data_IF_556260822361
#
_entry.id   IF_556260822361
#
_cell.length_a   1.000
_cell.length_b   1.000
_cell.length_c   1.000
_cell.angle_alpha   90.00
_cell.angle_beta   90.00
_cell.angle_gamma   90.00
#
_symmetry.space_group_name_H-M   'P 1'
#
loop_
_entity.id
_entity.type
_entity.pdbx_description
1 polymer ?
2 polymer ?
3 water ?
#
loop_
_entity_poly.entity_id
_entity_poly.type
_entity_poly.pdbx_seq_one_letter_code
_entity_poly.pdbx_strand_id
2 'polyribonucleotide' 'AUAAUUU' ?
#
# COMPACT_ATOMS: atom_id res chain seq x y z
N UNK A 5 9.08 17.90 -7.97
CA UNK A 5 10.57 17.95 -7.90
C UNK A 5 11.04 17.90 -6.46
N UNK A 6 10.83 19.00 -5.73
CA UNK A 6 11.24 19.06 -4.33
C UNK A 6 10.51 17.99 -3.52
N UNK A 7 9.52 17.36 -4.14
CA UNK A 7 8.76 16.30 -3.46
C UNK A 7 9.63 15.06 -3.40
N UNK A 8 10.55 14.95 -4.37
CA UNK A 8 11.46 13.81 -4.42
C UNK A 8 12.54 14.01 -3.37
N UNK A 9 12.82 15.26 -3.03
CA UNK A 9 13.81 15.58 -2.01
C UNK A 9 13.19 15.17 -0.67
N UNK A 10 11.89 15.41 -0.53
CA UNK A 10 11.18 15.06 0.69
C UNK A 10 11.15 13.53 0.81
N UNK A 11 10.97 12.86 -0.32
CA UNK A 11 10.93 11.40 -0.34
C UNK A 11 12.29 10.84 0.06
N UNK A 12 13.36 11.49 -0.42
CA UNK A 12 14.71 11.06 -0.10
C UNK A 12 14.98 11.28 1.38
N UNK A 13 14.57 12.44 1.90
CA UNK A 13 14.76 12.76 3.30
C UNK A 13 14.02 11.81 4.22
N UNK A 14 12.80 11.43 3.86
CA UNK A 14 12.03 10.49 4.67
C UNK A 14 12.74 9.14 4.74
N UNK A 15 13.35 8.73 3.63
CA UNK A 15 14.07 7.47 3.58
C UNK A 15 15.34 7.54 4.43
N UNK A 16 16.00 8.69 4.42
CA UNK A 16 17.22 8.86 5.22
C UNK A 16 16.88 8.75 6.71
N UNK A 17 15.81 9.43 7.14
CA UNK A 17 15.40 9.38 8.54
C UNK A 17 15.06 7.95 8.95
N UNK A 18 14.31 7.24 8.12
CA UNK A 18 13.93 5.88 8.43
C UNK A 18 15.12 4.96 8.59
N UNK A 19 16.08 5.05 7.68
CA UNK A 19 17.25 4.18 7.75
C UNK A 19 18.10 4.42 8.99
N UNK A 20 18.34 5.68 9.33
CA UNK A 20 19.15 6.00 10.51
C UNK A 20 18.42 5.61 11.80
N UNK A 21 17.11 5.87 11.84
CA UNK A 21 16.32 5.54 13.01
C UNK A 21 16.20 4.02 13.17
N UNK A 22 16.42 3.27 12.10
CA UNK A 22 16.38 1.82 12.20
C UNK A 22 17.66 1.40 12.93
N UNK A 23 18.80 1.90 12.43
CA UNK A 23 20.11 1.58 13.01
C UNK A 23 20.15 1.84 14.53
N UNK A 24 19.66 3.01 14.94
CA UNK A 24 19.66 3.39 16.36
C UNK A 24 18.37 3.00 17.10
N UNK A 25 17.52 2.20 16.46
CA UNK A 25 16.25 1.82 17.05
C UNK A 25 16.23 0.69 18.08
N UNK A 26 15.08 0.52 18.72
CA UNK A 26 14.90 -0.51 19.75
C UNK A 26 15.20 -1.94 19.32
N UNK A 27 14.89 -2.28 18.07
CA UNK A 27 15.17 -3.64 17.63
C UNK A 27 16.63 -3.88 17.29
N UNK A 28 17.19 -3.04 16.41
CA UNK A 28 18.57 -3.23 15.98
C UNK A 28 19.70 -2.94 16.95
N UNK A 29 19.70 -1.76 17.56
CA UNK A 29 20.77 -1.34 18.45
C UNK A 29 21.27 -2.36 19.49
N UNK A 30 20.35 -3.01 20.23
CA UNK A 30 20.77 -3.99 21.24
C UNK A 30 21.60 -5.16 20.71
N UNK A 31 21.54 -5.41 19.41
CA UNK A 31 22.30 -6.51 18.85
C UNK A 31 23.31 -6.04 17.81
N UNK A 32 23.56 -4.74 17.79
CA UNK A 32 24.50 -4.14 16.84
C UNK A 32 25.84 -3.87 17.54
N UNK A 33 26.74 -4.85 17.50
CA UNK A 33 28.04 -4.71 18.16
C UNK A 33 28.85 -3.51 17.70
N UNK A 34 29.00 -3.35 16.40
CA UNK A 34 29.77 -2.22 15.90
C UNK A 34 29.24 -0.91 16.46
N UNK A 35 27.93 -0.70 16.34
CA UNK A 35 27.31 0.53 16.82
C UNK A 35 27.34 0.73 18.33
N UNK A 36 27.14 -0.33 19.10
CA UNK A 36 27.17 -0.17 20.56
C UNK A 36 28.57 0.25 21.00
N UNK A 37 29.57 -0.14 20.22
CA UNK A 37 30.95 0.19 20.49
C UNK A 37 31.18 1.67 20.20
N UNK A 38 30.73 2.13 19.03
CA UNK A 38 30.90 3.54 18.66
C UNK A 38 30.25 4.45 19.69
N UNK A 39 29.07 4.05 20.15
CA UNK A 39 28.30 4.81 21.12
C UNK A 39 29.03 5.00 22.46
N UNK A 40 29.97 4.13 22.77
CA UNK A 40 30.72 4.24 24.02
C UNK A 40 31.85 5.26 23.96
N UNK A 41 32.25 5.65 22.76
CA UNK A 41 33.35 6.60 22.57
C UNK A 41 33.13 8.06 22.98
N UNK A 42 32.09 8.69 22.45
CA UNK A 42 31.83 10.10 22.72
C UNK A 42 30.41 10.37 23.21
N UNK A 43 30.02 9.68 24.27
CA UNK A 43 28.69 9.84 24.87
C UNK A 43 27.54 9.67 23.88
N UNK A 44 27.62 8.62 23.07
CA UNK A 44 26.56 8.34 22.11
C UNK A 44 26.73 8.97 20.75
N UNK A 45 27.49 10.07 20.68
CA UNK A 45 27.71 10.76 19.42
C UNK A 45 28.52 9.89 18.46
N UNK A 46 28.10 9.89 17.20
CA UNK A 46 28.76 9.14 16.14
C UNK A 46 28.94 10.12 14.97
N UNK A 47 30.20 10.35 14.55
CA UNK A 47 30.48 11.27 13.44
C UNK A 47 29.76 10.87 12.16
N UNK A 48 29.35 11.85 11.37
CA UNK A 48 28.67 11.56 10.12
C UNK A 48 29.67 10.84 9.23
N UNK A 49 30.95 11.14 9.46
CA UNK A 49 32.03 10.53 8.70
C UNK A 49 31.94 9.00 8.86
N UNK A 50 31.50 8.55 10.03
CA UNK A 50 31.34 7.12 10.30
C UNK A 50 29.99 6.62 9.78
N UNK A 51 28.94 7.40 10.00
CA UNK A 51 27.60 7.01 9.56
C UNK A 51 27.59 6.71 8.06
N UNK A 52 28.45 7.41 7.32
CA UNK A 52 28.54 7.24 5.89
C UNK A 52 29.04 5.85 5.46
N UNK A 53 29.64 5.11 6.40
CA UNK A 53 30.14 3.75 6.11
C UNK A 53 29.02 2.73 6.09
N UNK A 54 27.85 3.12 6.62
CA UNK A 54 26.69 2.24 6.66
C UNK A 54 26.16 2.15 5.23
N UNK A 55 26.31 0.97 4.63
CA UNK A 55 25.90 0.72 3.25
C UNK A 55 24.54 1.25 2.79
N UNK A 56 23.47 0.88 3.48
CA UNK A 56 22.14 1.35 3.06
C UNK A 56 22.01 2.88 3.08
N UNK A 57 22.62 3.52 4.06
CA UNK A 57 22.57 4.98 4.15
C UNK A 57 23.41 5.55 3.00
N UNK A 58 24.57 4.95 2.79
CA UNK A 58 25.48 5.38 1.72
C UNK A 58 24.72 5.43 0.38
N UNK A 59 23.97 4.37 0.08
CA UNK A 59 23.21 4.29 -1.17
C UNK A 59 22.16 5.39 -1.31
N UNK A 60 21.71 5.95 -0.20
CA UNK A 60 20.71 7.02 -0.25
C UNK A 60 21.44 8.32 -0.54
N UNK A 61 22.46 8.59 0.27
CA UNK A 61 23.26 9.78 0.13
C UNK A 61 24.52 9.68 0.99
N UNK A 62 25.54 10.44 0.61
CA UNK A 62 26.80 10.47 1.32
C UNK A 62 27.04 11.90 1.80
N UNK A 63 26.16 12.80 1.39
CA UNK A 63 26.31 14.20 1.75
C UNK A 63 25.85 14.56 3.15
N UNK A 64 26.80 15.02 3.96
CA UNK A 64 26.54 15.40 5.35
C UNK A 64 25.38 16.40 5.49
N UNK A 65 25.42 17.48 4.71
CA UNK A 65 24.38 18.51 4.78
C UNK A 65 22.99 17.97 4.48
N UNK A 66 22.87 17.06 3.53
CA UNK A 66 21.57 16.48 3.21
C UNK A 66 21.09 15.64 4.40
N UNK A 67 21.99 14.87 4.99
CA UNK A 67 21.63 14.01 6.12
C UNK A 67 21.14 14.84 7.30
N UNK A 68 21.85 15.91 7.63
CA UNK A 68 21.46 16.79 8.74
C UNK A 68 20.09 17.41 8.48
N UNK A 69 19.89 17.92 7.27
CA UNK A 69 18.63 18.54 6.90
C UNK A 69 17.49 17.56 7.13
N UNK A 70 17.66 16.35 6.61
CA UNK A 70 16.64 15.31 6.73
C UNK A 70 16.33 15.00 8.20
N UNK A 71 17.36 14.78 9.00
CA UNK A 71 17.12 14.47 10.41
C UNK A 71 16.46 15.61 11.18
N UNK A 72 16.76 16.86 10.81
CA UNK A 72 16.18 18.00 11.52
C UNK A 72 14.68 18.10 11.28
N UNK A 73 14.18 17.43 10.25
CA UNK A 73 12.76 17.47 9.93
C UNK A 73 12.05 16.19 10.35
N UNK A 74 12.80 15.21 10.82
CA UNK A 74 12.22 13.94 11.26
C UNK A 74 11.03 14.09 12.20
N UNK A 75 9.99 13.31 11.95
CA UNK A 75 8.79 13.34 12.78
C UNK A 75 9.00 12.49 14.02
N UNK A 76 9.71 11.37 13.86
CA UNK A 76 9.99 10.45 14.95
C UNK A 76 10.74 11.13 16.08
N UNK A 77 11.65 12.03 15.72
CA UNK A 77 12.43 12.77 16.71
C UNK A 77 13.24 11.84 17.62
N UNK A 78 13.82 10.80 17.04
CA UNK A 78 14.63 9.88 17.84
C UNK A 78 16.07 10.37 17.93
N UNK A 79 16.54 10.97 16.84
CA UNK A 79 17.93 11.43 16.75
C UNK A 79 18.19 12.89 17.12
N UNK A 80 19.38 13.12 17.66
CA UNK A 80 19.83 14.45 18.04
C UNK A 80 21.04 14.78 17.17
N UNK A 81 21.14 16.04 16.76
CA UNK A 81 22.25 16.49 15.93
C UNK A 81 23.11 17.43 16.78
N UNK A 82 24.43 17.28 16.74
CA UNK A 82 25.32 18.13 17.51
C UNK A 82 25.29 19.58 17.01
N UNK A 83 25.70 20.51 17.86
CA UNK A 83 25.72 21.93 17.51
C UNK A 83 26.51 22.23 16.24
N UNK A 84 27.69 21.63 16.10
CA UNK A 84 28.51 21.88 14.92
C UNK A 84 28.03 21.04 13.75
N UNK A 85 27.06 20.17 14.01
CA UNK A 85 26.47 19.31 13.00
C UNK A 85 27.42 18.30 12.35
N UNK A 86 28.41 17.82 13.11
CA UNK A 86 29.35 16.85 12.57
C UNK A 86 29.05 15.43 13.07
N UNK A 87 28.14 15.32 14.03
CA UNK A 87 27.82 14.00 14.58
C UNK A 87 26.37 13.93 15.08
N UNK A 88 25.87 12.70 15.26
CA UNK A 88 24.50 12.51 15.72
C UNK A 88 24.44 11.41 16.78
N UNK A 89 23.32 11.31 17.49
CA UNK A 89 23.15 10.30 18.51
C UNK A 89 21.68 10.07 18.84
N UNK A 90 21.39 8.93 19.46
CA UNK A 90 20.03 8.65 19.88
C UNK A 90 19.82 9.55 21.11
N UNK A 91 18.67 10.22 21.20
CA UNK A 91 18.41 11.12 22.33
C UNK A 91 18.60 10.46 23.68
N UNK A 92 19.24 11.16 24.62
CA UNK A 92 19.45 10.62 25.96
C UNK A 92 18.09 10.49 26.63
N UNK A 93 17.12 11.24 26.10
CA UNK A 93 15.77 11.24 26.62
C UNK A 93 14.94 10.09 26.09
N UNK A 94 15.55 9.25 25.26
CA UNK A 94 14.86 8.09 24.69
C UNK A 94 15.73 6.85 24.90
N UNK A 95 15.90 6.45 26.16
CA UNK A 95 16.71 5.28 26.50
C UNK A 95 16.09 4.00 25.96
N UNK A 96 16.94 3.00 25.76
CA UNK A 96 16.48 1.70 25.28
C UNK A 96 15.59 1.12 26.36
N UNK A 97 14.54 0.38 25.97
CA UNK A 97 13.61 -0.26 26.91
C UNK A 97 14.31 -1.38 27.68
N UNK A 98 13.88 -1.61 28.92
CA UNK A 98 14.46 -2.70 29.71
C UNK A 98 13.93 -4.01 29.14
N UNK A 99 14.82 -4.94 28.84
CA UNK A 99 14.40 -6.21 28.27
C UNK A 99 13.97 -7.21 29.34
N UNK A 100 12.69 -7.17 29.68
CA UNK A 100 12.12 -8.08 30.68
C UNK A 100 11.45 -9.27 29.98
N UNK A 101 11.03 -10.25 30.78
CA UNK A 101 10.35 -11.45 30.25
C UNK A 101 9.14 -10.98 29.47
N UNK A 102 8.49 -9.94 30.00
CA UNK A 102 7.31 -9.36 29.37
C UNK A 102 7.62 -8.73 28.01
N UNK A 103 8.70 -7.95 27.95
CA UNK A 103 9.11 -7.30 26.70
C UNK A 103 9.39 -8.36 25.66
N UNK A 104 10.16 -9.38 26.04
CA UNK A 104 10.49 -10.44 25.10
C UNK A 104 9.27 -11.22 24.66
N UNK A 105 8.35 -11.47 25.60
CA UNK A 105 7.12 -12.19 25.28
C UNK A 105 6.32 -11.40 24.26
N UNK A 106 6.30 -10.09 24.40
CA UNK A 106 5.57 -9.21 23.48
C UNK A 106 6.22 -9.15 22.09
N UNK A 107 7.54 -9.12 22.04
CA UNK A 107 8.24 -9.07 20.75
C UNK A 107 7.96 -10.35 19.97
N UNK A 108 8.09 -11.48 20.65
CA UNK A 108 7.86 -12.79 20.01
C UNK A 108 6.46 -12.88 19.43
N UNK A 109 5.48 -12.35 20.15
CA UNK A 109 4.09 -12.37 19.72
C UNK A 109 3.75 -11.39 18.59
N UNK A 110 4.70 -10.51 18.27
CA UNK A 110 4.52 -9.53 17.20
C UNK A 110 5.37 -9.97 15.99
N UNK A 111 5.97 -11.15 16.09
CA UNK A 111 6.84 -11.67 15.04
C UNK A 111 6.18 -12.72 14.15
N UNK A 112 6.34 -12.54 12.84
CA UNK A 112 5.72 -13.42 11.85
C UNK A 112 6.74 -14.07 10.91
N UNK A 113 6.32 -15.20 10.34
CA UNK A 113 7.11 -15.98 9.39
C UNK A 113 6.39 -15.96 8.05
N UNK A 114 7.12 -15.67 6.97
CA UNK A 114 6.54 -15.67 5.63
C UNK A 114 7.47 -16.40 4.65
N UNK A 115 6.97 -17.47 4.05
CA UNK A 115 7.76 -18.24 3.09
C UNK A 115 7.21 -18.11 1.67
N UNK A 116 8.10 -18.15 0.67
CA UNK A 116 7.64 -18.06 -0.71
C UNK A 116 8.18 -16.94 -1.59
N UNK A 117 9.17 -16.19 -1.12
CA UNK A 117 9.71 -15.11 -1.96
C UNK A 117 10.79 -15.66 -2.89
N UNK A 118 10.91 -15.09 -4.10
CA UNK A 118 11.93 -15.57 -5.03
C UNK A 118 13.31 -15.29 -4.48
N UNK A 119 14.21 -16.27 -4.63
CA UNK A 119 15.57 -16.18 -4.13
C UNK A 119 16.32 -14.90 -4.51
N UNK A 120 15.91 -14.27 -5.62
CA UNK A 120 16.58 -13.06 -6.06
C UNK A 120 15.99 -11.76 -5.50
N UNK A 121 14.92 -11.86 -4.72
CA UNK A 121 14.31 -10.66 -4.13
C UNK A 121 15.25 -9.97 -3.17
N UNK A 122 15.20 -8.64 -3.15
CA UNK A 122 16.06 -7.86 -2.27
C UNK A 122 15.27 -7.33 -1.09
N UNK A 123 15.98 -6.70 -0.15
CA UNK A 123 15.35 -6.13 1.02
C UNK A 123 14.39 -5.01 0.57
N UNK A 124 14.77 -4.27 -0.46
CA UNK A 124 13.91 -3.20 -0.97
C UNK A 124 12.62 -3.78 -1.56
N UNK A 125 12.72 -4.91 -2.27
CA UNK A 125 11.54 -5.54 -2.86
C UNK A 125 10.54 -5.86 -1.76
N UNK A 126 11.01 -6.55 -0.73
CA UNK A 126 10.17 -6.95 0.38
C UNK A 126 9.58 -5.77 1.14
N UNK A 127 10.41 -4.78 1.45
CA UNK A 127 9.93 -3.58 2.16
C UNK A 127 8.74 -2.96 1.42
N UNK A 128 8.87 -2.84 0.10
CA UNK A 128 7.80 -2.25 -0.70
C UNK A 128 6.54 -3.10 -0.65
N UNK A 129 6.69 -4.41 -0.66
CA UNK A 129 5.55 -5.30 -0.61
C UNK A 129 4.84 -5.22 0.74
N UNK A 130 5.60 -4.96 1.80
CA UNK A 130 5.03 -4.86 3.15
C UNK A 130 4.44 -3.48 3.42
N UNK A 131 4.65 -2.56 2.50
CA UNK A 131 4.18 -1.19 2.63
C UNK A 131 2.70 -1.03 2.99
N UNK A 132 1.86 -1.93 2.52
CA UNK A 132 0.42 -1.84 2.79
C UNK A 132 -0.11 -2.89 3.77
N UNK A 133 0.77 -3.52 4.55
CA UNK A 133 0.33 -4.55 5.49
C UNK A 133 0.48 -4.22 6.97
N UNK A 134 0.86 -2.99 7.28
CA UNK A 134 1.00 -2.61 8.68
C UNK A 134 2.39 -2.09 9.02
N UNK A 135 2.53 -1.56 10.23
CA UNK A 135 3.81 -1.01 10.68
C UNK A 135 4.82 -2.10 11.00
N UNK A 136 5.90 -2.12 10.23
CA UNK A 136 6.97 -3.11 10.41
C UNK A 136 8.17 -2.48 11.10
N UNK A 137 8.76 -3.18 12.05
CA UNK A 137 9.91 -2.68 12.78
C UNK A 137 11.20 -3.41 12.42
N UNK A 138 11.04 -4.61 11.85
CA UNK A 138 12.20 -5.38 11.42
C UNK A 138 11.84 -6.42 10.38
N UNK A 139 12.75 -6.61 9.44
CA UNK A 139 12.60 -7.59 8.36
C UNK A 139 13.90 -8.36 8.30
N UNK A 140 13.84 -9.65 8.60
CA UNK A 140 15.03 -10.48 8.56
C UNK A 140 14.95 -11.51 7.45
N UNK A 141 15.77 -11.31 6.42
CA UNK A 141 15.81 -12.24 5.29
C UNK A 141 16.65 -13.42 5.75
N UNK A 142 16.06 -14.60 5.76
CA UNK A 142 16.78 -15.79 6.21
C UNK A 142 17.79 -16.28 5.16
N UNK A 143 19.04 -16.40 5.60
CA UNK A 143 20.11 -16.84 4.72
C UNK A 143 20.88 -18.02 5.29
N UNK A 144 21.68 -18.65 4.44
CA UNK A 144 22.50 -19.79 4.83
C UNK A 144 23.78 -19.25 5.48
N UNK A 145 24.63 -20.15 5.95
CA UNK A 145 25.88 -19.75 6.59
C UNK A 145 26.67 -18.87 5.61
N UNK A 146 26.61 -19.22 4.33
CA UNK A 146 27.29 -18.49 3.27
C UNK A 146 26.51 -17.26 2.79
N UNK A 147 25.48 -16.89 3.53
CA UNK A 147 24.66 -15.72 3.23
C UNK A 147 23.81 -15.80 1.96
N UNK A 148 23.21 -16.95 1.71
CA UNK A 148 22.37 -17.13 0.53
C UNK A 148 20.91 -17.03 0.97
N UNK A 149 20.14 -16.13 0.34
CA UNK A 149 18.74 -15.94 0.69
C UNK A 149 17.90 -17.17 0.41
N UNK A 150 17.27 -17.69 1.47
CA UNK A 150 16.44 -18.89 1.39
C UNK A 150 15.06 -18.65 0.78
N UNK A 151 14.58 -17.42 0.79
CA UNK A 151 13.27 -17.13 0.24
C UNK A 151 12.19 -16.99 1.32
N UNK A 152 12.60 -17.11 2.58
CA UNK A 152 11.70 -16.97 3.71
C UNK A 152 12.23 -15.85 4.62
N UNK A 153 11.32 -15.14 5.29
CA UNK A 153 11.72 -14.04 6.16
C UNK A 153 10.93 -13.99 7.47
N UNK A 154 11.44 -13.20 8.41
CA UNK A 154 10.79 -13.00 9.69
C UNK A 154 10.47 -11.50 9.71
N UNK A 155 9.26 -11.15 10.12
CA UNK A 155 8.84 -9.75 10.17
C UNK A 155 8.31 -9.41 11.56
N UNK A 156 8.70 -8.24 12.07
CA UNK A 156 8.25 -7.81 13.39
C UNK A 156 7.37 -6.58 13.22
N UNK A 157 6.11 -6.68 13.63
CA UNK A 157 5.21 -5.54 13.50
C UNK A 157 5.26 -4.70 14.78
N UNK A 158 4.74 -3.48 14.69
CA UNK A 158 4.74 -2.56 15.82
C UNK A 158 3.94 -3.08 17.03
N UNK A 159 2.91 -3.88 16.77
CA UNK A 159 2.09 -4.43 17.85
C UNK A 159 1.54 -5.82 17.52
N UNK A 160 1.10 -6.55 18.54
CA UNK A 160 0.54 -7.89 18.30
C UNK A 160 -0.76 -7.74 17.51
N UNK A 161 -1.38 -6.57 17.60
CA UNK A 161 -2.62 -6.30 16.89
C UNK A 161 -2.42 -6.26 15.37
N UNK A 162 -1.40 -5.54 14.92
CA UNK A 162 -1.14 -5.45 13.49
C UNK A 162 -0.60 -6.80 12.99
N UNK A 163 0.15 -7.50 13.85
CA UNK A 163 0.71 -8.79 13.50
C UNK A 163 -0.43 -9.78 13.29
N UNK A 164 -1.37 -9.78 14.22
CA UNK A 164 -2.52 -10.67 14.17
C UNK A 164 -3.34 -10.41 12.91
N UNK A 165 -3.59 -9.14 12.60
CA UNK A 165 -4.36 -8.78 11.42
C UNK A 165 -3.68 -9.20 10.11
N UNK A 166 -2.36 -9.28 10.13
CA UNK A 166 -1.62 -9.68 8.94
C UNK A 166 -1.73 -11.20 8.74
N UNK A 167 -1.60 -11.93 9.83
CA UNK A 167 -1.69 -13.38 9.78
C UNK A 167 -3.13 -13.83 9.51
N UNK A 168 -4.10 -13.00 9.90
CA UNK A 168 -5.51 -13.31 9.69
C UNK A 168 -5.91 -13.31 8.23
N UNK A 169 -5.15 -12.59 7.41
CA UNK A 169 -5.44 -12.50 5.98
C UNK A 169 -4.90 -13.74 5.25
N UNK A 170 -5.80 -14.56 4.68
CA UNK A 170 -5.45 -15.78 3.96
C UNK A 170 -5.13 -15.67 2.47
N UNK A 171 -5.55 -14.58 1.83
CA UNK A 171 -5.29 -14.45 0.40
C UNK A 171 -4.17 -13.50 0.03
N UNK A 172 -2.95 -13.76 0.51
CA UNK A 172 -1.82 -12.89 0.19
C UNK A 172 -0.81 -13.54 -0.75
N UNK A 173 -0.38 -12.77 -1.74
CA UNK A 173 0.58 -13.25 -2.72
C UNK A 173 1.58 -12.18 -3.13
N UNK A 174 2.80 -12.61 -3.45
CA UNK A 174 3.86 -11.70 -3.87
C UNK A 174 4.04 -11.85 -5.37
N UNK A 175 4.00 -10.73 -6.09
CA UNK A 175 4.16 -10.76 -7.55
C UNK A 175 3.40 -11.97 -8.08
N UNK A 176 2.12 -12.03 -7.73
CA UNK A 176 1.22 -13.12 -8.12
C UNK A 176 1.76 -14.53 -7.86
N UNK A 177 2.30 -14.74 -6.67
CA UNK A 177 2.82 -16.03 -6.25
C UNK A 177 2.37 -16.26 -4.80
N UNK A 178 1.75 -17.41 -4.53
CA UNK A 178 1.25 -17.71 -3.19
C UNK A 178 2.32 -17.66 -2.11
N UNK A 179 1.90 -17.31 -0.90
CA UNK A 179 2.82 -17.21 0.24
C UNK A 179 2.31 -17.94 1.47
N UNK A 180 3.24 -18.51 2.23
CA UNK A 180 2.91 -19.21 3.46
C UNK A 180 3.21 -18.28 4.64
N UNK A 181 2.17 -17.88 5.37
CA UNK A 181 2.33 -16.98 6.50
C UNK A 181 1.94 -17.61 7.83
N UNK A 182 2.81 -17.50 8.82
CA UNK A 182 2.55 -18.05 10.14
C UNK A 182 3.16 -17.17 11.22
N UNK A 183 2.70 -17.32 12.46
CA UNK A 183 3.29 -16.56 13.55
C UNK A 183 4.62 -17.26 13.74
N UNK A 184 5.68 -16.50 13.96
CA UNK A 184 7.00 -17.08 14.11
C UNK A 184 7.09 -18.25 15.09
N UNK A 185 6.51 -18.10 16.27
CA UNK A 185 6.52 -19.16 17.28
C UNK A 185 5.80 -20.42 16.80
N UNK A 186 4.84 -20.24 15.90
CA UNK A 186 4.07 -21.34 15.34
C UNK A 186 4.94 -22.07 14.31
N UNK A 187 5.78 -21.30 13.62
CA UNK A 187 6.68 -21.86 12.63
C UNK A 187 7.68 -22.74 13.35
N UNK A 188 8.18 -22.24 14.48
CA UNK A 188 9.14 -22.99 15.27
C UNK A 188 8.49 -24.24 15.84
N UNK A 189 7.29 -24.08 16.39
CA UNK A 189 6.54 -25.20 16.97
C UNK A 189 6.59 -26.43 16.07
N UNK A 190 6.40 -26.21 14.77
CA UNK A 190 6.41 -27.28 13.79
C UNK A 190 7.82 -27.81 13.54
N UNK A 191 8.76 -26.89 13.45
CA UNK A 191 10.16 -27.21 13.20
C UNK A 191 10.89 -27.63 14.48
N UNK B 6 -11.76 -19.87 4.80
CA UNK B 6 -11.95 -18.40 4.93
C UNK B 6 -11.22 -17.62 3.85
N UNK B 7 -10.44 -18.31 3.04
CA UNK B 7 -9.70 -17.66 1.96
C UNK B 7 -10.70 -17.15 0.93
N UNK B 8 -11.86 -17.79 0.86
CA UNK B 8 -12.91 -17.39 -0.07
C UNK B 8 -13.69 -16.23 0.54
N UNK B 9 -13.90 -16.28 1.84
CA UNK B 9 -14.61 -15.21 2.55
C UNK B 9 -13.77 -13.94 2.42
N UNK B 10 -12.46 -14.09 2.64
CA UNK B 10 -11.54 -12.97 2.57
C UNK B 10 -11.63 -12.34 1.19
N UNK B 11 -11.60 -13.17 0.16
CA UNK B 11 -11.67 -12.71 -1.21
C UNK B 11 -12.99 -11.99 -1.46
N UNK B 12 -14.03 -12.41 -0.74
CA UNK B 12 -15.35 -11.81 -0.88
C UNK B 12 -15.37 -10.42 -0.25
N UNK B 13 -14.92 -10.34 1.00
CA UNK B 13 -14.89 -9.07 1.72
C UNK B 13 -14.07 -8.01 0.99
N UNK B 14 -12.96 -8.42 0.37
CA UNK B 14 -12.12 -7.48 -0.35
C UNK B 14 -12.89 -6.97 -1.57
N UNK B 15 -13.67 -7.86 -2.18
CA UNK B 15 -14.47 -7.50 -3.34
C UNK B 15 -15.57 -6.53 -2.93
N UNK B 16 -16.12 -6.72 -1.73
CA UNK B 16 -17.18 -5.85 -1.23
C UNK B 16 -16.65 -4.44 -0.98
N UNK B 17 -15.49 -4.35 -0.33
CA UNK B 17 -14.89 -3.05 -0.06
C UNK B 17 -14.63 -2.32 -1.37
N UNK B 18 -14.01 -3.00 -2.32
CA UNK B 18 -13.71 -2.38 -3.59
C UNK B 18 -14.93 -1.88 -4.37
N UNK B 19 -16.00 -2.65 -4.39
CA UNK B 19 -17.20 -2.24 -5.12
C UNK B 19 -17.87 -1.03 -4.46
N UNK B 20 -18.03 -1.07 -3.15
CA UNK B 20 -18.65 0.04 -2.44
C UNK B 20 -17.78 1.29 -2.55
N UNK B 21 -16.46 1.11 -2.40
CA UNK B 21 -15.53 2.23 -2.50
C UNK B 21 -15.55 2.87 -3.89
N UNK B 22 -15.92 2.08 -4.90
CA UNK B 22 -16.02 2.61 -6.25
C UNK B 22 -17.27 3.50 -6.36
N UNK B 23 -18.40 3.00 -5.85
CA UNK B 23 -19.66 3.76 -5.86
C UNK B 23 -19.49 5.15 -5.23
N UNK B 24 -18.81 5.20 -4.08
CA UNK B 24 -18.61 6.46 -3.38
C UNK B 24 -17.27 7.18 -3.72
N UNK B 25 -16.54 6.68 -4.71
CA UNK B 25 -15.26 7.27 -5.07
C UNK B 25 -15.24 8.57 -5.88
N UNK B 26 -14.06 9.17 -6.00
CA UNK B 26 -13.88 10.42 -6.72
C UNK B 26 -14.35 10.39 -8.17
N UNK B 27 -14.22 9.25 -8.83
CA UNK B 27 -14.65 9.20 -10.22
C UNK B 27 -16.16 9.04 -10.37
N UNK B 28 -16.73 8.02 -9.74
CA UNK B 28 -18.16 7.77 -9.88
C UNK B 28 -19.12 8.74 -9.21
N UNK B 29 -18.93 9.00 -7.92
CA UNK B 29 -19.84 9.85 -7.17
C UNK B 29 -20.27 11.17 -7.83
N UNK B 30 -19.32 11.96 -8.35
CA UNK B 30 -19.74 13.23 -8.98
C UNK B 30 -20.69 13.08 -10.18
N UNK B 31 -20.71 11.89 -10.78
CA UNK B 31 -21.57 11.67 -11.93
C UNK B 31 -22.71 10.70 -11.60
N UNK B 32 -22.82 10.30 -10.34
CA UNK B 32 -23.87 9.38 -9.91
C UNK B 32 -25.08 10.14 -9.33
N UNK B 33 -26.06 10.38 -10.19
CA UNK B 33 -27.28 11.11 -9.85
C UNK B 33 -28.08 10.52 -8.69
N UNK B 34 -28.30 9.21 -8.73
CA UNK B 34 -29.06 8.55 -7.69
C UNK B 34 -28.37 8.65 -6.32
N UNK B 35 -27.08 8.31 -6.28
CA UNK B 35 -26.32 8.35 -5.03
C UNK B 35 -26.23 9.75 -4.44
N UNK B 36 -25.93 10.73 -5.28
CA UNK B 36 -25.83 12.10 -4.79
C UNK B 36 -27.16 12.52 -4.19
N UNK B 37 -28.26 12.01 -4.74
CA UNK B 37 -29.59 12.33 -4.22
C UNK B 37 -29.69 11.77 -2.81
N UNK B 38 -29.39 10.47 -2.70
CA UNK B 38 -29.46 9.77 -1.42
C UNK B 38 -28.58 10.42 -0.35
N UNK B 39 -27.41 10.92 -0.76
CA UNK B 39 -26.46 11.53 0.15
C UNK B 39 -26.97 12.81 0.81
N UNK B 40 -27.94 13.47 0.19
CA UNK B 40 -28.48 14.70 0.75
C UNK B 40 -29.60 14.47 1.77
N UNK B 41 -30.03 13.24 1.92
CA UNK B 41 -31.11 12.90 2.84
C UNK B 41 -30.77 12.84 4.33
N UNK B 42 -29.66 12.19 4.67
CA UNK B 42 -29.29 12.03 6.08
C UNK B 42 -27.79 12.21 6.36
N UNK B 43 -27.29 13.42 6.14
CA UNK B 43 -25.87 13.72 6.39
C UNK B 43 -24.94 12.77 5.65
N UNK B 44 -25.37 12.32 4.46
CA UNK B 44 -24.54 11.42 3.67
C UNK B 44 -24.79 9.94 3.93
N UNK B 45 -25.47 9.62 5.03
CA UNK B 45 -25.75 8.21 5.37
C UNK B 45 -26.70 7.56 4.37
N UNK B 46 -26.41 6.31 4.03
CA UNK B 46 -27.23 5.54 3.11
C UNK B 46 -27.48 4.18 3.77
N UNK B 47 -28.75 3.84 4.03
CA UNK B 47 -29.14 2.57 4.65
C UNK B 47 -28.61 1.39 3.83
N UNK B 48 -28.26 0.29 4.51
CA UNK B 48 -27.78 -0.88 3.81
C UNK B 48 -28.95 -1.43 2.98
N UNK B 49 -30.17 -1.19 3.45
CA UNK B 49 -31.36 -1.65 2.73
C UNK B 49 -31.32 -1.08 1.31
N UNK B 50 -30.78 0.13 1.19
CA UNK B 50 -30.67 0.80 -0.10
C UNK B 50 -29.43 0.28 -0.87
N UNK B 51 -28.31 0.16 -0.16
CA UNK B 51 -27.07 -0.31 -0.78
C UNK B 51 -27.19 -1.66 -1.48
N UNK B 52 -28.00 -2.57 -0.93
CA UNK B 52 -28.13 -3.88 -1.55
C UNK B 52 -28.92 -3.86 -2.87
N UNK B 53 -29.50 -2.72 -3.22
CA UNK B 53 -30.22 -2.60 -4.50
C UNK B 53 -29.20 -2.37 -5.62
N UNK B 54 -27.96 -2.10 -5.24
CA UNK B 54 -26.88 -1.89 -6.21
C UNK B 54 -26.53 -3.28 -6.75
N UNK B 55 -26.88 -3.51 -8.01
CA UNK B 55 -26.65 -4.81 -8.67
C UNK B 55 -25.31 -5.50 -8.44
N UNK B 56 -24.21 -4.83 -8.74
CA UNK B 56 -22.90 -5.48 -8.56
C UNK B 56 -22.62 -5.89 -7.10
N UNK B 57 -23.02 -5.05 -6.15
CA UNK B 57 -22.83 -5.39 -4.74
C UNK B 57 -23.78 -6.54 -4.37
N UNK B 58 -25.04 -6.44 -4.82
CA UNK B 58 -26.04 -7.45 -4.55
C UNK B 58 -25.54 -8.84 -5.00
N UNK B 59 -24.85 -8.89 -6.14
CA UNK B 59 -24.32 -10.16 -6.64
C UNK B 59 -23.20 -10.71 -5.76
N UNK B 60 -22.52 -9.84 -5.02
CA UNK B 60 -21.46 -10.29 -4.13
C UNK B 60 -22.13 -10.84 -2.88
N UNK B 61 -22.99 -10.02 -2.29
CA UNK B 61 -23.74 -10.43 -1.12
C UNK B 61 -24.87 -9.46 -0.85
N UNK B 62 -25.80 -9.90 -0.01
CA UNK B 62 -26.96 -9.12 0.36
C UNK B 62 -27.01 -9.02 1.88
N UNK B 63 -26.12 -9.76 2.53
CA UNK B 63 -26.07 -9.79 3.98
C UNK B 63 -25.44 -8.57 4.63
N UNK B 64 -26.23 -7.86 5.43
CA UNK B 64 -25.78 -6.65 6.11
C UNK B 64 -24.53 -6.87 6.96
N UNK B 65 -24.60 -7.84 7.88
CA UNK B 65 -23.48 -8.12 8.76
C UNK B 65 -22.19 -8.38 7.99
N UNK B 66 -22.28 -9.13 6.90
CA UNK B 66 -21.10 -9.43 6.10
C UNK B 66 -20.56 -8.17 5.44
N UNK B 67 -21.45 -7.29 5.01
CA UNK B 67 -21.03 -6.04 4.36
C UNK B 67 -20.30 -5.17 5.37
N UNK B 68 -20.88 -5.02 6.56
CA UNK B 68 -20.29 -4.23 7.62
C UNK B 68 -18.93 -4.79 8.05
N UNK B 69 -18.84 -6.11 8.14
CA UNK B 69 -17.58 -6.73 8.55
C UNK B 69 -16.50 -6.38 7.52
N UNK B 70 -16.82 -6.55 6.25
CA UNK B 70 -15.89 -6.24 5.16
C UNK B 70 -15.36 -4.80 5.27
N UNK B 71 -16.28 -3.84 5.39
CA UNK B 71 -15.91 -2.43 5.48
C UNK B 71 -15.10 -2.03 6.71
N UNK B 72 -15.35 -2.68 7.84
CA UNK B 72 -14.65 -2.37 9.08
C UNK B 72 -13.19 -2.80 8.98
N UNK B 73 -12.88 -3.63 7.99
CA UNK B 73 -11.52 -4.13 7.80
C UNK B 73 -10.85 -3.57 6.55
N UNK B 74 -11.50 -2.60 5.92
CA UNK B 74 -10.96 -1.98 4.71
C UNK B 74 -9.69 -1.19 4.98
N UNK B 75 -8.74 -1.28 4.06
CA UNK B 75 -7.50 -0.53 4.21
C UNK B 75 -7.70 0.89 3.67
N UNK B 76 -8.54 1.02 2.65
CA UNK B 76 -8.81 2.33 2.04
C UNK B 76 -9.35 3.30 3.09
N UNK B 77 -10.24 2.81 3.96
CA UNK B 77 -10.81 3.64 4.99
C UNK B 77 -11.58 4.82 4.41
N UNK B 78 -12.29 4.59 3.30
CA UNK B 78 -13.04 5.68 2.69
C UNK B 78 -14.42 5.79 3.34
N UNK B 79 -15.00 4.63 3.64
CA UNK B 79 -16.34 4.56 4.23
C UNK B 79 -16.44 4.55 5.75
N UNK B 80 -17.52 5.13 6.26
CA UNK B 80 -17.80 5.17 7.68
C UNK B 80 -19.05 4.33 7.91
N UNK B 81 -19.07 3.60 9.02
CA UNK B 81 -20.20 2.77 9.39
C UNK B 81 -20.90 3.40 10.60
N UNK B 82 -22.23 3.45 10.57
CA UNK B 82 -23.00 4.02 11.67
C UNK B 82 -22.88 3.17 12.93
N UNK B 83 -23.15 3.78 14.08
CA UNK B 83 -23.10 3.10 15.37
C UNK B 83 -24.03 1.89 15.38
N UNK B 84 -25.27 2.09 14.96
CA UNK B 84 -26.25 1.00 14.92
C UNK B 84 -25.91 0.03 13.80
N UNK B 85 -24.98 0.42 12.95
CA UNK B 85 -24.54 -0.41 11.83
C UNK B 85 -25.61 -0.68 10.77
N UNK B 86 -26.57 0.23 10.63
CA UNK B 86 -27.62 0.06 9.64
C UNK B 86 -27.40 0.92 8.40
N UNK B 87 -26.42 1.83 8.46
CA UNK B 87 -26.13 2.72 7.34
C UNK B 87 -24.64 3.06 7.19
N UNK B 88 -24.26 3.50 6.00
CA UNK B 88 -22.87 3.85 5.73
C UNK B 88 -22.80 5.16 4.95
N UNK B 89 -21.61 5.77 4.92
CA UNK B 89 -21.43 7.03 4.21
C UNK B 89 -19.95 7.28 3.95
N UNK B 90 -19.65 8.15 2.98
CA UNK B 90 -18.26 8.47 2.72
C UNK B 90 -17.83 9.35 3.88
N UNK B 91 -16.61 9.16 4.36
CA UNK B 91 -16.13 9.95 5.48
C UNK B 91 -16.12 11.45 5.22
N UNK B 92 -16.70 12.23 6.15
CA UNK B 92 -16.68 13.68 5.91
C UNK B 92 -15.23 14.20 5.94
N UNK B 93 -14.31 13.35 6.42
CA UNK B 93 -12.90 13.73 6.47
C UNK B 93 -12.21 13.47 5.12
N UNK B 94 -12.96 12.90 4.19
CA UNK B 94 -12.45 12.61 2.84
C UNK B 94 -13.40 13.28 1.85
N UNK B 95 -13.41 14.63 1.84
CA UNK B 95 -14.29 15.35 0.91
C UNK B 95 -13.87 15.17 -0.55
N UNK B 96 -14.84 15.28 -1.45
CA UNK B 96 -14.55 15.17 -2.87
C UNK B 96 -13.63 16.31 -3.27
N UNK B 97 -12.69 16.05 -4.19
CA UNK B 97 -11.75 17.09 -4.63
C UNK B 97 -12.45 18.17 -5.46
N UNK B 98 -11.94 19.39 -5.39
CA UNK B 98 -12.53 20.47 -6.17
C UNK B 98 -12.17 20.22 -7.63
N UNK B 99 -13.17 20.27 -8.50
CA UNK B 99 -12.93 20.03 -9.90
C UNK B 99 -12.51 21.30 -10.64
N UNK B 100 -11.20 21.54 -10.66
CA UNK B 100 -10.64 22.70 -11.33
C UNK B 100 -10.23 22.31 -12.75
N UNK B 101 -9.76 23.28 -13.53
CA UNK B 101 -9.32 23.01 -14.90
C UNK B 101 -8.12 22.07 -14.81
N UNK B 102 -7.32 22.27 -13.78
CA UNK B 102 -6.13 21.45 -13.55
C UNK B 102 -6.54 20.00 -13.24
N UNK B 103 -7.52 19.84 -12.35
CA UNK B 103 -7.99 18.51 -11.97
C UNK B 103 -8.48 17.77 -13.21
N UNK B 104 -9.29 18.45 -14.02
CA UNK B 104 -9.81 17.85 -15.24
C UNK B 104 -8.71 17.52 -16.23
N UNK B 105 -7.76 18.44 -16.40
CA UNK B 105 -6.64 18.22 -17.31
C UNK B 105 -5.88 16.96 -16.88
N UNK B 106 -5.74 16.78 -15.57
CA UNK B 106 -5.03 15.62 -15.04
C UNK B 106 -5.77 14.31 -15.31
N UNK B 107 -7.09 14.32 -15.17
CA UNK B 107 -7.90 13.13 -15.41
C UNK B 107 -7.82 12.71 -16.87
N UNK B 108 -8.01 13.67 -17.77
CA UNK B 108 -7.95 13.40 -19.20
C UNK B 108 -6.62 12.75 -19.56
N UNK B 109 -5.54 13.28 -18.99
CA UNK B 109 -4.19 12.77 -19.23
C UNK B 109 -3.91 11.42 -18.56
N UNK B 110 -4.85 10.97 -17.73
CA UNK B 110 -4.74 9.68 -17.03
C UNK B 110 -5.66 8.66 -17.71
N UNK B 111 -6.33 9.08 -18.78
CA UNK B 111 -7.28 8.24 -19.51
C UNK B 111 -6.72 7.56 -20.76
N UNK B 112 -7.03 6.28 -20.92
CA UNK B 112 -6.56 5.45 -22.04
C UNK B 112 -7.67 4.73 -22.81
N UNK B 113 -7.48 4.63 -24.12
CA UNK B 113 -8.42 3.96 -25.01
C UNK B 113 -7.89 2.60 -25.42
N UNK B 114 -8.74 1.57 -25.36
CA UNK B 114 -8.32 0.22 -25.75
C UNK B 114 -9.40 -0.50 -26.55
N UNK B 115 -9.01 -1.01 -27.70
CA UNK B 115 -9.92 -1.75 -28.56
C UNK B 115 -9.34 -3.14 -28.86
N UNK B 116 -10.22 -4.14 -28.96
CA UNK B 116 -9.76 -5.48 -29.25
C UNK B 116 -10.34 -6.56 -28.34
N UNK B 117 -11.38 -6.22 -27.58
CA UNK B 117 -12.01 -7.20 -26.70
C UNK B 117 -13.20 -7.83 -27.39
N UNK B 118 -13.52 -9.10 -27.05
CA UNK B 118 -14.66 -9.77 -27.68
C UNK B 118 -15.96 -9.10 -27.25
N UNK B 119 -16.93 -9.09 -28.16
CA UNK B 119 -18.23 -8.46 -27.90
C UNK B 119 -18.96 -9.04 -26.71
N UNK B 120 -18.56 -10.24 -26.29
CA UNK B 120 -19.22 -10.89 -25.16
C UNK B 120 -18.37 -10.83 -23.89
N UNK B 121 -17.36 -9.96 -23.88
CA UNK B 121 -16.50 -9.83 -22.72
C UNK B 121 -17.30 -9.15 -21.61
N UNK B 122 -17.01 -9.50 -20.38
CA UNK B 122 -17.71 -8.90 -19.25
C UNK B 122 -16.81 -7.93 -18.50
N UNK B 123 -17.38 -7.10 -17.65
CA UNK B 123 -16.61 -6.15 -16.87
C UNK B 123 -15.62 -6.94 -16.02
N UNK B 124 -16.09 -8.05 -15.46
CA UNK B 124 -15.23 -8.90 -14.64
C UNK B 124 -14.03 -9.42 -15.43
N UNK B 125 -14.24 -9.76 -16.70
CA UNK B 125 -13.14 -10.26 -17.52
C UNK B 125 -12.10 -9.17 -17.74
N UNK B 126 -12.57 -7.97 -18.06
CA UNK B 126 -11.66 -6.86 -18.29
C UNK B 126 -10.87 -6.48 -17.03
N UNK B 127 -11.56 -6.39 -15.89
CA UNK B 127 -10.89 -6.05 -14.64
C UNK B 127 -9.80 -7.08 -14.36
N UNK B 128 -10.12 -8.36 -14.62
CA UNK B 128 -9.16 -9.43 -14.40
C UNK B 128 -7.95 -9.24 -15.30
N UNK B 129 -8.19 -8.90 -16.56
CA UNK B 129 -7.10 -8.68 -17.50
C UNK B 129 -6.20 -7.53 -17.07
N UNK B 130 -6.81 -6.53 -16.42
CA UNK B 130 -6.09 -5.36 -15.94
C UNK B 130 -5.46 -5.63 -14.57
N UNK B 131 -5.78 -6.78 -14.00
CA UNK B 131 -5.31 -7.20 -12.68
C UNK B 131 -4.17 -6.41 -12.05
N UNK B 132 -2.97 -6.49 -12.60
CA UNK B 132 -1.85 -5.75 -12.02
C UNK B 132 -1.01 -5.05 -13.07
N UNK B 133 -1.65 -4.20 -13.86
CA UNK B 133 -0.96 -3.46 -14.91
C UNK B 133 -1.05 -1.97 -14.62
N UNK B 134 -1.24 -1.64 -13.34
CA UNK B 134 -1.35 -0.26 -12.92
C UNK B 134 -2.67 -0.05 -12.20
N UNK B 135 -2.66 0.76 -11.15
CA UNK B 135 -3.88 1.03 -10.41
C UNK B 135 -4.92 1.64 -11.33
N UNK B 136 -6.04 0.94 -11.51
CA UNK B 136 -7.14 1.43 -12.36
C UNK B 136 -8.25 2.01 -11.48
N UNK B 137 -8.78 3.17 -11.85
CA UNK B 137 -9.83 3.83 -11.08
C UNK B 137 -11.19 3.79 -11.76
N UNK B 138 -11.20 3.52 -13.06
CA UNK B 138 -12.46 3.42 -13.80
C UNK B 138 -12.30 2.68 -15.11
N UNK B 139 -13.30 1.87 -15.43
CA UNK B 139 -13.35 1.08 -16.67
C UNK B 139 -14.72 1.32 -17.28
N UNK B 140 -14.73 2.01 -18.42
CA UNK B 140 -15.97 2.32 -19.12
C UNK B 140 -16.10 1.53 -20.43
N UNK B 141 -16.90 0.47 -20.41
CA UNK B 141 -17.10 -0.33 -21.61
C UNK B 141 -18.00 0.46 -22.55
N UNK B 142 -17.52 0.70 -23.77
CA UNK B 142 -18.29 1.47 -24.74
C UNK B 142 -19.40 0.63 -25.36
N UNK B 143 -20.62 1.15 -25.28
CA UNK B 143 -21.79 0.45 -25.81
C UNK B 143 -22.59 1.30 -26.79
N UNK B 144 -23.56 0.67 -27.45
CA UNK B 144 -24.43 1.35 -28.40
C UNK B 144 -25.51 2.07 -27.61
N UNK B 145 -26.35 2.85 -28.30
CA UNK B 145 -27.43 3.56 -27.63
C UNK B 145 -28.33 2.49 -27.00
N UNK B 146 -28.23 1.29 -27.54
CA UNK B 146 -28.99 0.14 -27.06
C UNK B 146 -28.21 -0.68 -26.04
N UNK B 147 -27.08 -0.13 -25.58
CA UNK B 147 -26.25 -0.80 -24.59
C UNK B 147 -25.63 -2.12 -25.06
N UNK B 148 -25.01 -2.09 -26.24
CA UNK B 148 -24.36 -3.29 -26.79
C UNK B 148 -22.84 -3.06 -26.82
N UNK B 149 -22.09 -3.88 -26.08
CA UNK B 149 -20.63 -3.73 -26.02
C UNK B 149 -19.97 -3.72 -27.41
N UNK B 150 -19.16 -2.71 -27.65
CA UNK B 150 -18.47 -2.52 -28.92
C UNK B 150 -17.05 -3.06 -28.95
N UNK B 151 -16.63 -3.75 -27.89
CA UNK B 151 -15.29 -4.30 -27.86
C UNK B 151 -14.16 -3.33 -27.52
N UNK B 152 -14.52 -2.06 -27.31
CA UNK B 152 -13.53 -1.04 -26.96
C UNK B 152 -13.90 -0.41 -25.60
N UNK B 153 -12.90 0.08 -24.89
CA UNK B 153 -13.14 0.68 -23.57
C UNK B 153 -12.25 1.88 -23.27
N UNK B 154 -12.59 2.59 -22.20
CA UNK B 154 -11.81 3.73 -21.72
C UNK B 154 -11.42 3.32 -20.30
N UNK B 155 -10.13 3.48 -19.99
CA UNK B 155 -9.61 3.16 -18.68
C UNK B 155 -8.92 4.38 -18.06
N UNK B 156 -9.17 4.61 -16.79
CA UNK B 156 -8.58 5.74 -16.09
C UNK B 156 -7.63 5.18 -15.02
N UNK B 157 -6.36 5.52 -15.12
CA UNK B 157 -5.37 5.05 -14.16
C UNK B 157 -5.25 6.06 -13.02
N UNK B 158 -4.60 5.65 -11.93
CA UNK B 158 -4.44 6.53 -10.77
C UNK B 158 -3.52 7.73 -11.06
N UNK B 159 -2.61 7.57 -12.02
CA UNK B 159 -1.67 8.65 -12.35
C UNK B 159 -1.24 8.67 -13.81
N UNK B 160 -0.69 9.81 -14.24
CA UNK B 160 -0.20 9.97 -15.59
C UNK B 160 0.94 8.98 -15.83
N UNK B 161 1.73 8.76 -14.78
CA UNK B 161 2.87 7.84 -14.85
C UNK B 161 2.44 6.41 -15.13
N UNK B 162 1.48 5.89 -14.36
CA UNK B 162 1.02 4.53 -14.57
C UNK B 162 0.34 4.41 -15.93
N UNK B 163 -0.39 5.46 -16.33
CA UNK B 163 -1.05 5.45 -17.64
C UNK B 163 0.01 5.37 -18.73
N UNK B 164 1.02 6.24 -18.64
CA UNK B 164 2.09 6.25 -19.63
C UNK B 164 2.79 4.89 -19.72
N UNK B 165 3.12 4.30 -18.58
CA UNK B 165 3.79 2.99 -18.57
C UNK B 165 2.93 1.93 -19.24
N UNK B 166 1.64 1.91 -18.95
CA UNK B 166 0.75 0.94 -19.56
C UNK B 166 0.77 1.12 -21.07
N UNK B 167 0.60 2.35 -21.52
CA UNK B 167 0.59 2.62 -22.95
C UNK B 167 1.94 2.29 -23.60
N UNK B 168 3.02 2.35 -22.83
CA UNK B 168 4.36 2.05 -23.34
C UNK B 168 4.63 0.57 -23.60
N UNK B 169 4.01 -0.29 -22.80
CA UNK B 169 4.20 -1.73 -22.94
C UNK B 169 3.71 -2.20 -24.32
N UNK B 170 4.64 -2.67 -25.17
CA UNK B 170 4.40 -3.16 -26.53
C UNK B 170 3.67 -4.49 -26.72
N UNK B 171 4.05 -5.49 -25.94
CA UNK B 171 3.44 -6.80 -26.10
C UNK B 171 2.15 -7.03 -25.33
N UNK B 172 1.14 -6.20 -25.58
CA UNK B 172 -0.14 -6.37 -24.89
C UNK B 172 -1.18 -6.95 -25.82
N UNK B 173 -1.84 -7.99 -25.34
CA UNK B 173 -2.84 -8.68 -26.14
C UNK B 173 -3.86 -9.39 -25.25
N UNK B 174 -5.07 -9.56 -25.75
CA UNK B 174 -6.12 -10.24 -25.00
C UNK B 174 -6.31 -11.62 -25.62
N UNK B 175 -5.66 -12.62 -25.02
CA UNK B 175 -5.72 -13.99 -25.50
C UNK B 175 -5.77 -14.09 -27.02
N UNK B 176 -4.61 -13.97 -27.66
CA UNK B 176 -4.49 -14.07 -29.11
C UNK B 176 -4.82 -12.80 -29.89
N UNK B 177 -5.69 -11.95 -29.36
CA UNK B 177 -6.07 -10.71 -30.05
C UNK B 177 -5.19 -9.51 -29.72
N UNK B 178 -4.40 -9.06 -30.69
CA UNK B 178 -3.54 -7.90 -30.48
C UNK B 178 -4.44 -6.69 -30.22
N UNK B 179 -4.08 -5.91 -29.21
CA UNK B 179 -4.87 -4.75 -28.86
C UNK B 179 -4.21 -3.44 -29.26
N UNK B 180 -5.01 -2.47 -29.67
CA UNK B 180 -4.47 -1.17 -30.00
C UNK B 180 -4.75 -0.33 -28.75
N UNK B 181 -3.70 0.26 -28.22
CA UNK B 181 -3.82 1.08 -27.02
C UNK B 181 -3.37 2.50 -27.35
N UNK B 182 -4.20 3.47 -26.99
CA UNK B 182 -3.91 4.87 -27.25
C UNK B 182 -4.33 5.69 -26.04
N UNK B 183 -3.80 6.91 -25.93
CA UNK B 183 -4.23 7.79 -24.86
C UNK B 183 -5.59 8.24 -25.39
N UNK B 184 -6.56 8.41 -24.50
CA UNK B 184 -7.90 8.80 -24.90
C UNK B 184 -7.94 10.05 -25.79
N UNK B 185 -7.25 11.10 -25.39
CA UNK B 185 -7.23 12.33 -26.19
C UNK B 185 -6.62 12.10 -27.58
N UNK B 186 -5.77 11.07 -27.68
CA UNK B 186 -5.15 10.73 -28.94
C UNK B 186 -6.21 10.06 -29.82
N UNK B 187 -7.01 9.21 -29.20
CA UNK B 187 -8.08 8.50 -29.88
C UNK B 187 -9.06 9.53 -30.41
N UNK B 188 -9.37 10.53 -29.59
CA UNK B 188 -10.29 11.59 -29.99
C UNK B 188 -9.69 12.41 -31.12
N UNK B 189 -8.38 12.65 -31.05
CA UNK B 189 -7.70 13.43 -32.07
C UNK B 189 -7.78 12.72 -33.42
N UNK B 190 -7.59 11.40 -33.42
CA UNK B 190 -7.66 10.62 -34.65
C UNK B 190 -9.10 10.40 -35.08
N UNK B 191 -10.02 11.09 -34.41
CA UNK B 191 -11.44 10.98 -34.70
C UNK B 191 -12.14 12.31 -34.47
#
# INVERSE_FOLDING_TARGET
GSNGDNEKMAALEAKICHQIEYYFGDFNLPRDKFLKEQIKLDEGWVPLEIMIKFNRLNRLTTDFNVIVEALSKSKAELMEISEDKTKIRRSPSKPLPEVTDEYKNDVKNRSVYIKGFPTDATLDDIKEWLEDKGQVLNIQMRRTLHKAFKGSIFVVFDSIESAKKFVETPGQKYKETDLLILFKDDYFAKKNE
GSNGDNEKMAALEAKICHQIEYYFGDFNLPRDKFLKEQIKLDEGWVPLEIMIKFNRLNRLTTDFNVIVEALSKSKAELMEISEDKTKIRRSPSKPLPEVTDEYKNDVKNRSVYIKGFPTDATLDDIKEWLEDKGQVLNIQMRRTLHKAFKGSIFVVFDSIESAKKFVETPGQKYKETDLLILFKDDYFAKKNE
#
